data_IF_347057796351
#
_entry.id   IF_347057796351
#
_cell.length_a   1.000
_cell.length_b   1.000
_cell.length_c   1.000
_cell.angle_alpha   90.00
_cell.angle_beta   90.00
_cell.angle_gamma   90.00
#
_symmetry.space_group_name_H-M   'P 1'
#
loop_
_entity.id
_entity.type
_entity.pdbx_description
1 polymer ?
#
# COMPACT_ATOMS: atom_id res chain seq x y z
N UNK A 1 13.10 8.67 37.42
CA UNK A 1 12.63 8.34 37.20
C UNK A 1 10.70 8.42 36.94
N UNK A 2 10.13 9.40 35.75
CA UNK A 2 9.06 9.76 36.75
C UNK A 2 7.98 8.59 36.04
N UNK A 3 7.33 8.22 36.45
CA UNK A 3 6.39 6.74 36.73
C UNK A 3 5.44 8.00 35.31
N UNK A 4 5.16 7.08 34.41
CA UNK A 4 4.33 7.62 33.14
C UNK A 4 2.47 7.29 33.54
N UNK A 5 1.89 7.81 34.13
CA UNK A 5 0.19 8.09 34.61
C UNK A 5 -0.29 7.27 33.37
N UNK A 6 -1.02 6.00 34.09
CA UNK A 6 -1.45 5.29 33.07
C UNK A 6 -2.73 6.51 32.96
N UNK A 7 -3.36 5.93 31.40
CA UNK A 7 -4.71 6.10 30.75
C UNK A 7 -5.70 5.92 31.73
N UNK A 8 -6.78 6.82 32.34
CA UNK A 8 -7.82 6.40 32.72
C UNK A 8 -8.98 5.88 31.36
N UNK A 9 -10.23 5.07 32.68
CA UNK A 9 -10.89 4.30 31.42
C UNK A 9 -11.60 5.18 30.64
N UNK A 10 -12.04 6.90 31.12
CA UNK A 10 -12.21 7.94 30.01
C UNK A 10 -11.57 7.89 28.97
N UNK A 11 -10.39 8.23 29.44
CA UNK A 11 -9.22 8.48 28.38
C UNK A 11 -8.80 7.29 27.01
N UNK A 12 -8.80 6.26 27.78
CA UNK A 12 -8.80 5.00 26.82
C UNK A 12 -10.19 5.50 25.87
N UNK A 13 -11.15 5.09 26.55
CA UNK A 13 -12.10 5.49 25.68
C UNK A 13 -12.43 6.01 24.66
N UNK A 14 -12.12 7.57 25.04
CA UNK A 14 -11.57 8.81 23.70
C UNK A 14 -10.70 8.50 22.89
N UNK A 15 -9.62 7.72 22.99
CA UNK A 15 -8.99 7.56 22.42
C UNK A 15 -8.85 6.69 21.29
N UNK A 16 -9.80 5.21 21.93
CA UNK A 16 -10.80 4.12 21.00
C UNK A 16 -11.64 4.92 19.91
N UNK A 17 -12.49 5.50 20.55
CA UNK A 17 -13.39 6.09 19.54
C UNK A 17 -13.01 7.27 18.46
N UNK A 18 -11.52 8.04 18.59
CA UNK A 18 -11.05 8.87 17.93
C UNK A 18 -10.40 7.88 17.00
N UNK A 19 -9.89 6.92 17.03
CA UNK A 19 -9.51 5.86 16.29
C UNK A 19 -10.23 5.47 15.04
N UNK A 20 -10.88 4.92 16.08
CA UNK A 20 -11.94 4.27 15.21
C UNK A 20 -12.72 5.63 14.00
N UNK A 21 -13.05 6.76 14.53
CA UNK A 21 -13.22 8.00 13.62
C UNK A 21 -12.21 8.40 12.64
N UNK A 22 -10.97 7.79 12.82
CA UNK A 22 -9.94 8.32 11.76
C UNK A 22 -10.09 7.01 10.97
N UNK A 23 -10.22 5.81 11.29
CA UNK A 23 -10.42 4.68 10.24
C UNK A 23 -11.24 4.56 9.71
N UNK A 24 -12.82 4.67 9.88
CA UNK A 24 -13.57 5.31 9.19
C UNK A 24 -13.79 6.27 7.91
N UNK A 25 -12.83 7.69 8.47
CA UNK A 25 -12.68 8.28 7.76
C UNK A 25 -11.80 8.59 6.82
N UNK A 26 -11.58 7.26 6.73
CA UNK A 26 -9.91 7.30 5.81
C UNK A 26 -10.81 6.12 4.73
N UNK A 27 -11.61 5.32 4.46
CA UNK A 27 -12.78 4.47 4.23
C UNK A 27 -13.28 5.81 2.51
N UNK A 28 -13.94 6.69 3.51
CA UNK A 28 -14.80 7.60 2.27
C UNK A 28 -14.32 8.64 1.55
N UNK A 29 -12.72 8.47 1.58
CA UNK A 29 -12.27 9.53 0.42
C UNK A 29 -10.98 9.34 -0.23
N UNK A 30 -10.71 8.18 -0.35
CA UNK A 30 -9.41 7.80 -1.77
C UNK A 30 -10.37 6.60 -2.43
N UNK A 31 -11.40 7.20 -3.56
CA UNK A 31 -11.31 6.17 -5.28
C UNK A 31 -9.69 6.51 -5.33
N UNK A 32 -9.14 5.82 -5.84
CA UNK A 32 -7.95 5.94 -6.67
C UNK A 32 -8.66 5.99 -7.92
N UNK A 33 -8.34 6.61 -8.72
CA UNK A 33 -9.01 7.12 -9.93
C UNK A 33 -8.68 5.68 -11.18
N UNK A 34 -8.70 4.57 -11.32
CA UNK A 34 -8.63 3.37 -11.84
C UNK A 34 -7.96 4.22 -13.75
N UNK A 35 -8.59 5.03 -13.75
CA UNK A 35 -7.82 5.65 -15.00
C UNK A 35 -6.68 6.59 -15.15
N UNK A 36 -6.39 6.23 -14.15
CA UNK A 36 -4.79 6.73 -13.77
C UNK A 36 -3.64 5.39 -14.38
N UNK A 37 -4.13 4.42 -14.04
CA UNK A 37 -3.54 3.05 -14.64
C UNK A 37 -3.26 2.77 -16.04
N UNK A 38 -1.93 2.24 -16.68
CA UNK A 38 -2.36 1.53 -17.81
C UNK A 38 -2.76 -0.15 -18.26
N UNK A 39 -2.79 -0.30 -18.88
CA UNK A 39 -3.46 -1.77 -19.43
C UNK A 39 -2.75 -3.10 -18.30
N UNK A 40 -3.35 -3.78 -17.84
CA UNK A 40 -2.88 -4.87 -17.16
C UNK A 40 -2.37 -6.14 -17.58
N UNK A 41 -0.81 -6.21 -17.40
CA UNK A 41 0.55 -7.03 -17.51
C UNK A 41 0.45 -8.05 -16.67
N UNK A 42 1.22 -9.15 -17.56
CA UNK A 42 2.11 -10.08 -16.83
C UNK A 42 3.12 -10.06 -16.19
N UNK A 43 3.65 -10.07 -15.09
CA UNK A 43 4.90 -10.05 -14.69
C UNK A 43 5.58 -10.97 -13.46
N UNK A 44 6.45 -10.89 -13.37
CA UNK A 44 7.60 -11.62 -11.79
C UNK A 44 7.67 -10.99 -11.10
N UNK A 45 7.63 -11.43 -10.28
CA UNK A 45 7.80 -10.85 -8.74
C UNK A 45 9.26 -10.96 -8.72
N UNK A 46 10.27 -9.89 -8.56
CA UNK A 46 11.74 -10.16 -8.37
C UNK A 46 12.18 -10.13 -6.64
N UNK A 47 12.05 -9.15 -6.19
CA UNK A 47 11.70 -8.75 -4.64
C UNK A 47 10.79 -7.85 -4.08
N UNK A 48 10.89 -8.34 -3.17
CA UNK A 48 9.37 -7.90 -2.39
C UNK A 48 10.34 -6.22 -1.08
N UNK A 49 10.31 -5.51 -1.20
CA UNK A 49 10.17 -4.00 -0.54
C UNK A 49 9.34 -3.53 0.56
N UNK A 50 9.05 -4.57 1.22
CA UNK A 50 7.63 -4.28 2.48
C UNK A 50 6.78 -3.49 1.79
N UNK A 51 6.15 -2.48 1.45
CA UNK A 51 4.57 -1.75 0.79
C UNK A 51 5.21 -2.22 -0.42
N UNK A 52 6.26 -2.29 -0.98
CA UNK A 52 6.51 -2.52 -2.50
C UNK A 52 7.42 -3.66 -2.84
N UNK A 53 7.13 -3.66 -4.35
CA UNK A 53 7.56 -4.83 -5.01
C UNK A 53 8.04 -4.74 -6.36
N UNK A 54 9.60 -5.28 -6.75
CA UNK A 54 10.08 -4.91 -8.04
C UNK A 54 9.72 -6.31 -8.88
N UNK A 55 8.48 -5.75 -10.25
CA UNK A 55 8.22 -6.37 -11.21
C UNK A 55 8.78 -6.66 -12.59
N UNK A 56 9.37 -7.94 -12.72
CA UNK A 56 9.74 -7.78 -14.29
C UNK A 56 8.89 -8.38 -15.00
N UNK A 57 8.10 -7.23 -16.08
CA UNK A 57 7.61 -7.37 -17.39
C UNK A 57 8.56 -8.42 -18.39
N UNK A 58 6.81 -9.58 -18.35
CA UNK A 58 7.49 -10.75 -19.22
C UNK A 58 7.93 -10.05 -20.60
N UNK A 59 7.25 -9.52 -21.07
CA UNK A 59 7.00 -9.09 -22.42
C UNK A 59 8.24 -8.50 -22.88
N UNK A 60 8.78 -7.45 -21.85
CA UNK A 60 9.76 -6.33 -22.24
C UNK A 60 11.43 -6.69 -21.24
N UNK A 61 11.12 -7.41 -20.63
CA UNK A 61 12.10 -7.73 -19.60
C UNK A 61 12.28 -6.53 -18.68
N UNK A 62 11.71 -5.71 -18.56
CA UNK A 62 12.00 -4.61 -17.88
C UNK A 62 11.48 -4.78 -16.44
N UNK A 63 12.12 -4.46 -15.55
CA UNK A 63 11.76 -4.40 -14.03
C UNK A 63 11.31 -2.77 -13.51
N UNK A 64 10.18 -2.71 -13.07
CA UNK A 64 9.31 -1.92 -12.20
C UNK A 64 9.28 -1.80 -10.49
N UNK A 65 9.29 -0.89 -10.32
CA UNK A 65 8.36 -1.04 -9.06
C UNK A 65 7.66 -0.97 -8.73
N UNK A 66 6.67 -1.68 -8.12
CA UNK A 66 5.21 -1.36 -8.00
C UNK A 66 4.74 -1.39 -6.62
N UNK A 67 3.74 -0.87 -6.33
CA UNK A 67 3.33 -0.48 -4.76
C UNK A 67 2.11 -1.92 -4.95
N UNK A 68 2.57 -2.34 -3.72
CA UNK A 68 0.81 -3.51 -3.29
C UNK A 68 -0.36 -3.20 -3.02
N UNK A 69 -1.22 -3.84 -3.27
CA UNK A 69 -2.78 -3.33 -3.23
C UNK A 69 -2.84 -3.77 -1.71
N UNK A 70 -3.68 -3.55 -0.97
CA UNK A 70 -3.69 -3.77 0.70
C UNK A 70 -4.54 -4.59 0.84
N UNK A 71 -5.04 -5.32 -0.13
CA UNK A 71 -5.53 -6.83 -0.45
C UNK A 71 -4.73 -8.11 -0.32
N UNK A 72 -3.24 -7.51 -0.87
CA UNK A 72 -2.36 -8.79 -1.12
C UNK A 72 -2.12 -9.35 0.31
N UNK A 73 -2.28 -10.41 1.16
CA UNK A 73 -1.88 -11.00 1.98
C UNK A 73 -0.06 -11.10 2.07
N UNK A 74 0.41 -12.02 1.07
CA UNK A 74 1.13 -12.45 0.89
C UNK A 74 1.72 -12.31 -0.51
N UNK A 75 3.03 -12.12 -0.95
CA UNK A 75 3.60 -11.80 -2.10
C UNK A 75 5.35 -12.50 -1.97
N UNK A 76 5.86 -13.46 -2.62
CA UNK A 76 7.59 -13.73 -2.34
C UNK A 76 8.13 -13.65 -3.30
N UNK A 77 9.41 -13.53 -3.91
CA UNK A 77 10.39 -13.57 -5.29
C UNK A 77 9.80 -14.84 -5.89
N UNK A 78 9.57 -14.63 -7.27
CA UNK A 78 9.43 -15.98 -7.99
C UNK A 78 7.35 -15.57 -8.34
N UNK A 79 7.02 -15.38 -7.61
CA UNK A 79 5.23 -15.44 -8.20
C UNK A 79 4.90 -14.65 -9.62
N UNK A 80 4.52 -15.51 -10.16
CA UNK A 80 3.55 -14.64 -11.29
C UNK A 80 2.12 -14.05 -11.12
N UNK A 81 2.50 -12.51 -11.50
CA UNK A 81 1.47 -11.17 -11.04
C UNK A 81 0.73 -10.76 -12.13
N UNK A 82 -0.24 -10.42 -11.84
CA UNK A 82 -0.89 -8.71 -12.91
C UNK A 82 -0.76 -7.72 -12.11
N UNK A 83 -0.40 -6.59 -13.03
CA UNK A 83 0.06 -5.52 -12.72
C UNK A 83 0.09 -4.31 -13.46
N UNK A 84 -0.04 -3.56 -12.92
CA UNK A 84 -0.37 -2.19 -14.00
C UNK A 84 0.63 -1.34 -13.57
N UNK A 85 1.22 -0.49 -14.86
CA UNK A 85 1.78 1.20 -15.03
C UNK A 85 1.01 1.85 -14.54
N UNK A 86 1.84 2.93 -13.54
CA UNK A 86 1.26 4.30 -13.54
C UNK A 86 1.60 4.73 -14.32
N UNK A 87 0.10 5.69 -14.96
CA UNK A 87 0.75 7.04 -15.85
C UNK A 87 1.56 7.84 -14.98
N UNK A 88 2.50 8.63 -15.99
CA UNK A 88 3.52 9.30 -15.52
C UNK A 88 3.33 10.73 -14.71
N UNK A 89 2.11 10.69 -14.03
CA UNK A 89 1.67 12.11 -13.35
C UNK A 89 2.21 12.06 -11.71
N UNK A 90 2.37 10.63 -11.37
CA UNK A 90 2.78 10.97 -9.83
C UNK A 90 4.05 10.23 -9.40
N UNK A 91 5.02 9.73 -9.99
CA UNK A 91 6.57 9.66 -9.87
C UNK A 91 6.86 10.71 -8.92
N UNK A 92 6.13 10.24 -7.44
CA UNK A 92 6.53 10.59 -6.29
C UNK A 92 6.20 9.36 -5.17
N UNK A 93 7.35 8.13 -5.76
CA UNK A 93 7.73 7.18 -4.81
C UNK A 93 9.07 8.59 -4.01
N UNK A 94 8.13 9.37 -2.81
CA UNK A 94 9.05 9.91 -2.04
C UNK A 94 8.38 9.73 -0.67
N UNK A 95 9.25 8.18 -0.12
CA UNK A 95 9.26 8.64 1.66
C UNK A 95 8.33 7.76 2.31
#
# INVERSE_FOLDING_TARGET
MAKKKKLTKGQVRRVRSNQQKRLKKQEESIQWDENMLGASKQGLVITRFGQHADIEDLETGEVQRCNLRRGIESLVSGDRVLWREGLESMAGISG
#
